data_IF_130224864363
#
_entry.id   IF_130224864363
#
_cell.length_a   1.000
_cell.length_b   1.000
_cell.length_c   1.000
_cell.angle_alpha   90.00
_cell.angle_beta   90.00
_cell.angle_gamma   90.00
#
_symmetry.space_group_name_H-M   'P 1'
#
loop_
_entity.id
_entity.type
_entity.pdbx_description
1 polymer ?
#
# COMPACT_ATOMS: atom_id res chain seq x y z
N UNK A 1 -25.34 -13.65 -4.16
CA UNK A 1 -24.89 -13.69 -5.67
C UNK A 1 -24.59 -15.03 -6.02
N UNK A 2 -23.10 -15.11 -5.85
CA UNK A 2 -22.14 -15.78 -5.81
C UNK A 2 -22.35 -17.37 -4.93
N UNK A 3 -23.42 -16.67 -3.69
CA UNK A 3 -23.52 -18.33 -3.51
C UNK A 3 -25.06 -19.28 -4.42
N UNK A 4 -25.31 -18.13 -5.06
CA UNK A 4 -26.80 -18.97 -5.54
C UNK A 4 -25.86 -19.56 -6.97
N UNK A 5 -24.81 -18.95 -7.15
CA UNK A 5 -23.81 -19.63 -8.30
C UNK A 5 -23.12 -21.01 -7.79
N UNK A 6 -22.87 -21.03 -6.44
CA UNK A 6 -22.61 -22.40 -6.23
C UNK A 6 -23.67 -23.26 -6.19
N UNK A 7 -24.77 -22.66 -6.00
CA UNK A 7 -26.00 -23.94 -5.96
C UNK A 7 -26.17 -24.75 -7.08
N UNK A 8 -26.12 -23.89 -8.54
CA UNK A 8 -26.34 -24.02 -9.50
C UNK A 8 -25.62 -25.25 -10.58
N UNK A 9 -24.21 -25.82 -9.90
CA UNK A 9 -23.46 -26.28 -10.38
C UNK A 9 -23.17 -26.23 -12.11
N UNK A 10 -23.19 -24.90 -12.33
CA UNK A 10 -23.33 -24.31 -14.24
C UNK A 10 -21.85 -24.02 -14.37
N UNK A 11 -21.27 -24.49 -14.66
CA UNK A 11 -19.70 -24.27 -15.03
C UNK A 11 -19.99 -22.83 -16.20
N UNK A 12 -20.65 -23.10 -17.39
CA UNK A 12 -21.13 -22.42 -18.13
C UNK A 12 -21.73 -20.75 -17.56
N UNK A 13 -22.48 -21.07 -16.51
CA UNK A 13 -23.06 -19.96 -15.96
C UNK A 13 -22.27 -18.84 -15.05
N UNK A 14 -21.39 -19.97 -14.28
CA UNK A 14 -20.17 -19.47 -13.66
C UNK A 14 -19.22 -18.89 -14.13
N UNK A 15 -18.74 -18.82 -15.46
CA UNK A 15 -17.91 -18.51 -16.27
C UNK A 15 -18.31 -16.91 -16.98
N UNK A 16 -19.40 -17.10 -17.49
CA UNK A 16 -20.66 -16.28 -17.93
C UNK A 16 -20.61 -15.02 -16.97
N UNK A 17 -21.32 -15.37 -15.85
CA UNK A 17 -20.98 -14.34 -14.49
C UNK A 17 -19.67 -13.77 -13.95
N UNK A 18 -18.46 -14.17 -13.94
CA UNK A 18 -17.23 -13.76 -13.84
C UNK A 18 -16.84 -12.83 -14.93
N UNK A 19 -17.58 -12.99 -16.17
CA UNK A 19 -16.66 -12.53 -17.22
C UNK A 19 -17.49 -11.44 -17.79
N UNK A 20 -19.28 -11.57 -17.49
CA UNK A 20 -19.98 -10.49 -18.28
C UNK A 20 -20.85 -9.46 -17.05
N UNK A 21 -20.75 -9.79 -15.93
CA UNK A 21 -21.46 -9.74 -14.86
C UNK A 21 -20.78 -9.63 -13.46
N UNK A 22 -19.75 -10.05 -13.10
CA UNK A 22 -18.72 -9.55 -12.25
C UNK A 22 -17.72 -8.75 -12.27
N UNK A 23 -17.53 -8.53 -13.48
CA UNK A 23 -16.45 -6.87 -13.86
C UNK A 23 -16.86 -5.98 -13.55
N UNK A 24 -18.31 -5.50 -13.51
CA UNK A 24 -19.20 -4.86 -12.77
C UNK A 24 -18.87 -4.42 -11.45
N UNK A 25 -18.99 -5.27 -10.67
CA UNK A 25 -18.68 -5.30 -9.39
C UNK A 25 -17.51 -5.14 -8.54
N UNK A 26 -16.06 -5.31 -9.24
CA UNK A 26 -14.70 -4.63 -8.69
C UNK A 26 -14.84 -2.94 -8.50
N UNK A 27 -16.25 -2.59 -8.43
CA UNK A 27 -16.15 -0.86 -8.56
C UNK A 27 -17.01 -0.73 -7.27
N UNK A 28 -17.42 -1.87 -6.37
CA UNK A 28 -18.15 -1.40 -5.41
C UNK A 28 -17.24 -1.97 -3.68
N UNK A 29 -17.83 -0.58 -3.38
CA UNK A 29 -17.26 -0.50 -1.64
C UNK A 29 -17.11 -1.96 -1.16
N UNK A 30 -16.63 -2.50 -0.94
CA UNK A 30 -16.47 -4.09 -0.24
C UNK A 30 -16.33 -5.31 -0.78
N UNK A 31 -15.35 -4.85 -2.25
CA UNK A 31 -14.24 -5.88 -2.80
C UNK A 31 -13.86 -7.40 -1.91
N UNK A 32 -13.94 -6.76 -0.23
CA UNK A 32 -13.24 -7.67 0.55
C UNK A 32 -14.81 -8.87 1.03
N UNK A 33 -15.64 -8.64 0.55
CA UNK A 33 -16.87 -9.31 0.80
C UNK A 33 -17.17 -10.23 -0.14
N UNK A 34 -16.82 -10.12 -1.09
CA UNK A 34 -16.64 -11.43 -2.34
C UNK A 34 -15.08 -12.45 -2.17
N UNK A 35 -14.51 -12.02 -1.62
CA UNK A 35 -13.36 -12.77 -1.37
C UNK A 35 -13.49 -14.12 -0.97
N UNK A 36 -14.65 -14.50 -0.28
CA UNK A 36 -15.54 -15.77 0.26
C UNK A 36 -15.86 -16.76 -0.68
N UNK A 37 -16.66 -15.73 -1.25
CA UNK A 37 -17.48 -16.37 -2.22
C UNK A 37 -16.45 -16.68 -3.63
N UNK A 38 -15.75 -15.45 -3.79
CA UNK A 38 -14.52 -16.08 -5.46
C UNK A 38 -14.02 -17.53 -4.68
N UNK A 39 -13.22 -17.37 -3.41
CA UNK A 39 -12.34 -18.71 -2.88
C UNK A 39 -13.50 -19.79 -3.08
N UNK A 40 -14.79 -19.64 -2.60
CA UNK A 40 -15.29 -20.66 -2.82
C UNK A 40 -15.94 -21.25 -4.47
N UNK A 41 -15.90 -20.47 -5.12
CA UNK A 41 -16.25 -20.55 -6.76
C UNK A 41 -14.91 -20.91 -7.09
N UNK A 42 -13.82 -20.42 -7.22
CA UNK A 42 -12.51 -21.68 -7.28
C UNK A 42 -12.14 -22.80 -6.89
N UNK A 43 -12.60 -23.58 -5.37
CA UNK A 43 -12.37 -24.15 -5.14
C UNK A 43 -13.52 -25.49 -5.85
N UNK A 44 -14.70 -25.05 -6.45
CA UNK A 44 -15.76 -26.00 -7.02
C UNK A 44 -15.59 -26.03 -8.03
N UNK A 45 -15.57 -24.55 -9.05
CA UNK A 45 -15.85 -25.04 -10.94
C UNK A 45 -14.11 -25.38 -11.18
N UNK A 46 -13.17 -25.46 -10.03
CA UNK A 46 -11.62 -25.32 -10.85
C UNK A 46 -11.33 -24.21 -11.78
N UNK A 47 -9.48 -24.03 -11.30
CA UNK A 47 -9.02 -22.98 -11.70
C UNK A 47 -8.82 -22.50 -13.29
N UNK A 48 -8.84 -24.13 -13.85
CA UNK A 48 -8.38 -24.26 -15.36
C UNK A 48 -10.00 -23.97 -16.37
N UNK A 49 -10.95 -23.48 -15.61
CA UNK A 49 -12.10 -23.23 -16.09
C UNK A 49 -12.84 -21.85 -16.30
N UNK A 50 -12.45 -21.08 -15.07
CA UNK A 50 -12.88 -19.84 -14.34
C UNK A 50 -11.67 -18.85 -14.28
N UNK A 51 -10.43 -19.47 -14.09
CA UNK A 51 -9.57 -18.74 -13.48
C UNK A 51 -8.77 -16.84 -14.29
N UNK A 52 -8.94 -17.04 -14.80
CA UNK A 52 -9.01 -16.01 -16.54
C UNK A 52 -10.07 -15.06 -16.28
N UNK A 53 -11.18 -15.76 -16.05
CA UNK A 53 -12.50 -14.81 -15.82
C UNK A 53 -11.87 -13.91 -14.54
N UNK A 54 -12.02 -14.96 -13.36
CA UNK A 54 -11.79 -14.29 -12.00
C UNK A 54 -10.95 -13.47 -11.68
N UNK A 55 -9.09 -13.82 -12.70
CA UNK A 55 -8.08 -12.32 -12.70
C UNK A 55 -8.59 -11.04 -12.99
N UNK A 56 -9.41 -11.35 -14.44
CA UNK A 56 -10.20 -10.27 -14.95
C UNK A 56 -10.64 -9.10 -14.07
N UNK A 57 -11.62 -9.93 -13.26
CA UNK A 57 -12.12 -9.12 -12.18
C UNK A 57 -11.50 -8.13 -11.44
N UNK A 58 -10.60 -9.31 -10.82
CA UNK A 58 -9.60 -8.74 -9.83
C UNK A 58 -8.53 -7.68 -10.63
N UNK A 59 -8.52 -7.76 -11.60
CA UNK A 59 -7.55 -6.56 -12.21
C UNK A 59 -7.69 -5.52 -12.39
N UNK A 60 -9.08 -5.29 -13.07
CA UNK A 60 -10.42 -4.59 -13.66
C UNK A 60 -10.86 -3.70 -12.10
N UNK A 61 -9.75 -3.13 -11.12
CA UNK A 61 -10.35 -2.22 -10.07
C UNK A 61 -10.04 -1.12 -10.26
N UNK A 62 -8.83 -0.64 -11.19
CA UNK A 62 -8.39 0.69 -11.25
C UNK A 62 -8.85 1.49 -11.96
N UNK A 63 -9.83 1.35 -13.13
CA UNK A 63 -9.97 2.38 -14.03
C UNK A 63 -11.78 2.60 -14.17
N UNK A 64 -11.84 3.48 -13.44
CA UNK A 64 -13.44 4.14 -14.73
C UNK A 64 -13.08 5.36 -15.26
N UNK A 65 -13.04 5.65 -16.48
CA UNK A 65 -13.46 7.24 -16.62
C UNK A 65 -15.16 7.15 -16.44
N UNK A 66 -15.54 8.20 -15.67
CA UNK A 66 -16.74 8.14 -15.72
C UNK A 66 -17.02 9.41 -17.22
N UNK A 67 -17.36 8.77 -18.16
CA UNK A 67 -17.94 9.56 -19.28
C UNK A 67 -19.57 9.44 -18.70
N UNK A 68 -19.77 10.97 -17.88
CA UNK A 68 -21.11 11.04 -18.02
C UNK A 68 -21.56 12.36 -19.63
N UNK A 69 -22.08 11.67 -20.12
CA UNK A 69 -22.63 12.24 -21.57
C UNK A 69 -22.79 13.75 -20.81
N UNK A 70 -22.38 14.44 -21.97
CA UNK A 70 -22.79 15.57 -21.79
C UNK A 70 -22.21 15.75 -23.25
N UNK A 71 -22.48 15.86 -24.51
CA UNK A 71 -21.68 16.41 -25.57
C UNK A 71 -22.06 17.81 -26.12
N UNK A 72 -20.79 18.80 -25.02
CA UNK A 72 -20.34 19.89 -25.59
C UNK A 72 -19.53 21.00 -24.79
N UNK A 73 -18.61 21.22 -25.58
CA UNK A 73 -17.54 21.68 -24.77
C UNK A 73 -16.94 21.13 -23.43
N UNK A 74 -15.66 20.04 -23.69
CA UNK A 74 -14.20 20.25 -22.76
C UNK A 74 -13.25 19.85 -23.45
N UNK A 75 -12.57 20.83 -24.13
CA UNK A 75 -11.39 21.07 -24.76
C UNK A 75 -9.95 20.15 -23.87
N UNK A 76 -10.70 20.08 -22.12
CA UNK A 76 -9.70 18.83 -21.41
C UNK A 76 -10.26 18.11 -20.97
N UNK A 77 -10.34 16.83 -20.81
CA UNK A 77 -10.96 16.01 -19.68
C UNK A 77 -10.02 15.68 -18.90
N UNK A 78 -9.98 16.73 -17.32
CA UNK A 78 -9.57 16.28 -16.81
C UNK A 78 -10.05 15.43 -16.09
N UNK A 79 -8.96 14.02 -16.22
CA UNK A 79 -9.07 12.25 -15.42
C UNK A 79 -9.47 13.24 -13.67
N UNK A 80 -10.38 12.84 -13.21
CA UNK A 80 -11.12 13.07 -12.00
C UNK A 80 -10.64 11.60 -11.35
N UNK A 81 -9.16 11.27 -11.08
CA UNK A 81 -8.75 10.83 -10.08
C UNK A 81 -9.61 11.12 -8.82
N UNK A 82 -10.58 10.34 -8.06
CA UNK A 82 -11.57 10.05 -7.04
C UNK A 82 -10.17 9.76 -6.15
N UNK A 83 -10.06 11.21 -5.04
CA UNK A 83 -9.44 10.59 -3.94
C UNK A 83 -9.11 9.73 -3.49
N UNK A 84 -8.15 8.93 -3.12
CA UNK A 84 -8.48 7.65 -2.46
C UNK A 84 -8.90 7.27 -1.29
N UNK A 85 -10.40 5.97 -1.41
CA UNK A 85 -10.53 5.34 -0.26
C UNK A 85 -9.59 4.25 -0.43
N UNK A 86 -9.21 3.31 0.29
CA UNK A 86 -8.61 1.91 0.79
C UNK A 86 -9.20 0.90 0.12
N UNK A 87 -9.00 0.88 -0.78
CA UNK A 87 -9.35 -0.10 -2.34
C UNK A 87 -8.22 -1.35 -1.93
N UNK A 88 -8.05 -2.03 -1.23
CA UNK A 88 -6.72 -3.14 -1.28
C UNK A 88 -6.69 -2.73 -3.08
N UNK A 89 -5.31 -3.05 -3.52
CA UNK A 89 -4.84 -2.94 -4.57
C UNK A 89 -5.21 -5.08 -5.48
N UNK A 90 -5.08 -4.72 -6.72
CA UNK A 90 -5.53 -5.67 -7.15
C UNK A 90 -4.44 -7.41 -6.71
N UNK A 91 -3.15 -6.69 -6.59
CA UNK A 91 -1.96 -7.84 -6.06
C UNK A 91 -2.59 -8.17 -4.56
N UNK A 92 -3.35 -7.45 -3.60
CA UNK A 92 -3.08 -7.74 -2.50
C UNK A 92 -4.52 -8.58 -2.18
N UNK A 93 -5.81 -8.58 -3.17
CA UNK A 93 -6.72 -9.16 -3.52
C UNK A 93 -6.24 -10.55 -3.70
N UNK A 94 -5.60 -10.89 -4.97
CA UNK A 94 -5.09 -12.34 -5.70
C UNK A 94 -4.50 -12.91 -3.91
N UNK A 95 -3.61 -11.86 -3.05
CA UNK A 95 -2.80 -13.15 -2.20
C UNK A 95 -3.92 -13.01 -1.11
N UNK A 96 -4.78 -12.69 -0.90
CA UNK A 96 -5.99 -12.88 0.15
C UNK A 96 -6.69 -14.08 -0.29
N UNK A 97 -7.08 -13.77 -1.59
CA UNK A 97 -7.69 -15.23 -2.49
C UNK A 97 -6.74 -16.03 -2.17
N UNK A 98 -5.70 -16.88 -2.27
CA UNK A 98 -5.08 -17.24 -1.99
C UNK A 98 -4.48 -18.11 -0.62
N UNK A 99 -4.62 -17.23 0.34
CA UNK A 99 -4.75 -17.81 1.43
C UNK A 99 -5.98 -18.67 1.78
N UNK A 100 -7.01 -19.01 1.36
CA UNK A 100 -8.04 -19.80 1.56
C UNK A 100 -7.96 -20.82 0.48
N UNK A 101 -6.77 -21.14 -0.61
CA UNK A 101 -6.59 -22.28 -1.87
C UNK A 101 -5.80 -23.04 -1.42
N UNK A 102 -6.76 -24.54 -1.64
CA UNK A 102 -5.79 -25.65 -1.49
C UNK A 102 -4.32 -25.70 -2.17
N UNK A 103 -3.17 -26.07 -1.51
CA UNK A 103 -1.71 -26.50 -2.90
C UNK A 103 -2.01 -27.04 -3.84
N UNK A 104 -0.80 -26.33 -4.88
CA UNK A 104 -1.32 -26.83 -6.49
C UNK A 104 -1.19 -25.88 -7.30
N UNK A 105 -1.56 -26.25 -8.61
CA UNK A 105 -1.28 -25.25 -9.74
C UNK A 105 -2.10 -23.73 -9.48
N UNK A 106 -3.49 -24.03 -8.90
CA UNK A 106 -4.22 -22.82 -8.65
C UNK A 106 -3.53 -22.03 -8.06
N UNK A 107 -3.28 -22.17 -6.47
CA UNK A 107 -2.44 -21.24 -5.74
C UNK A 107 -0.92 -20.13 -6.38
N UNK A 108 -0.85 -21.50 -7.14
CA UNK A 108 0.56 -21.32 -7.92
C UNK A 108 0.25 -19.80 -9.16
N UNK A 109 -0.84 -19.92 -9.80
CA UNK A 109 -1.36 -19.13 -10.41
C UNK A 109 -1.61 -18.27 -10.12
N UNK A 110 -2.38 -17.81 -8.94
CA UNK A 110 -2.71 -16.47 -7.94
C UNK A 110 -1.44 -15.77 -7.38
N UNK A 111 -0.40 -16.44 -6.64
CA UNK A 111 0.62 -15.90 -6.41
C UNK A 111 1.65 -15.49 -7.56
N UNK A 112 1.51 -16.05 -8.36
CA UNK A 112 2.52 -15.34 -9.59
C UNK A 112 1.58 -14.26 -10.49
N UNK A 113 0.08 -14.28 -10.32
CA UNK A 113 -0.21 -12.99 -11.06
C UNK A 113 -0.15 -11.82 -10.14
N UNK A 114 -0.17 -11.95 -8.55
CA UNK A 114 0.44 -11.08 -7.83
C UNK A 114 1.42 -10.47 -8.00
N UNK A 115 2.58 -11.15 -8.31
CA UNK A 115 3.47 -10.89 -8.61
C UNK A 115 3.92 -9.62 -10.10
N UNK A 116 3.41 -10.02 -10.93
CA UNK A 116 3.15 -9.56 -11.81
C UNK A 116 2.39 -8.39 -12.10
N UNK A 117 1.28 -8.54 -10.87
CA UNK A 117 0.43 -6.67 -10.57
C UNK A 117 1.43 -5.96 -9.82
N UNK A 118 2.44 -5.92 -9.52
CA UNK A 118 3.05 -4.80 -9.00
C UNK A 118 3.48 -5.31 -7.21
N UNK A 119 3.19 -6.61 -7.11
CA UNK A 119 3.32 -6.77 -5.69
C UNK A 119 2.60 -6.21 -4.04
N UNK A 120 1.98 -6.34 -3.83
CA UNK A 120 1.41 -5.54 -3.15
C UNK A 120 0.97 -6.09 -1.65
N UNK A 121 1.73 -5.60 -0.31
CA UNK A 121 1.46 -6.23 0.77
C UNK A 121 1.50 -5.56 2.15
N UNK A 122 0.50 -4.93 2.01
CA UNK A 122 -0.06 -4.14 2.93
C UNK A 122 -0.64 -4.79 4.29
N UNK A 123 -0.96 -6.03 4.44
CA UNK A 123 -1.42 -6.99 5.43
C UNK A 123 -0.60 -7.97 5.98
N UNK A 124 -0.54 -8.08 7.14
CA UNK A 124 0.49 -8.96 7.87
C UNK A 124 0.16 -10.34 7.67
N UNK A 125 -1.55 -10.51 7.55
CA UNK A 125 -2.05 -11.69 6.74
C UNK A 125 -1.24 -12.26 5.12
N UNK A 126 -1.19 -11.49 4.17
CA UNK A 126 -0.82 -11.05 3.08
C UNK A 126 0.83 -11.52 2.95
N UNK A 127 1.19 -10.81 3.99
CA UNK A 127 2.82 -11.44 4.15
C UNK A 127 2.92 -12.45 4.42
N UNK A 128 2.07 -13.25 5.75
CA UNK A 128 2.17 -14.50 5.96
C UNK A 128 1.81 -15.47 4.93
N UNK A 129 0.70 -15.23 3.84
CA UNK A 129 0.45 -16.24 2.60
C UNK A 129 1.67 -16.29 1.38
N UNK A 130 2.21 -14.85 1.60
CA UNK A 130 3.45 -14.91 0.26
C UNK A 130 4.67 -15.71 1.20
N UNK A 131 4.83 -15.43 2.37
CA UNK A 131 5.92 -16.23 2.77
C UNK A 131 5.87 -17.29 3.07
N UNK A 132 4.64 -18.21 3.42
CA UNK A 132 4.56 -19.80 3.27
C UNK A 132 4.59 -20.61 2.28
N UNK A 133 4.32 -19.49 0.88
CA UNK A 133 4.38 -20.01 -0.39
C UNK A 133 5.92 -20.44 -1.41
N UNK A 134 6.65 -18.81 -0.95
CA UNK A 134 7.86 -18.49 -0.93
C UNK A 134 8.69 -19.80 -0.33
N UNK A 135 8.67 -20.15 0.87
CA UNK A 135 9.37 -21.40 1.34
C UNK A 135 9.04 -22.22 0.89
N UNK A 136 8.01 -22.40 0.34
CA UNK A 136 7.91 -23.89 -0.31
C UNK A 136 8.24 -24.01 -1.58
N UNK A 137 8.18 -23.00 -2.16
CA UNK A 137 8.33 -23.05 -3.86
C UNK A 137 9.31 -22.08 -4.08
N UNK A 138 10.35 -22.41 -3.82
CA UNK A 138 11.91 -21.76 -3.89
C UNK A 138 12.00 -20.81 -5.53
N UNK A 139 11.16 -21.84 -6.61
CA UNK A 139 11.22 -21.48 -7.44
C UNK A 139 10.61 -19.87 -8.15
N UNK A 140 9.74 -19.33 -7.33
CA UNK A 140 9.51 -17.96 -7.36
C UNK A 140 10.25 -16.89 -6.54
N UNK A 141 11.04 -17.32 -5.73
CA UNK A 141 11.53 -16.58 -4.80
C UNK A 141 12.16 -15.45 -5.16
N UNK A 142 12.76 -15.48 -6.30
CA UNK A 142 13.68 -14.50 -7.23
C UNK A 142 13.09 -13.48 -7.45
N UNK A 143 11.83 -13.57 -7.91
CA UNK A 143 11.07 -12.78 -8.60
C UNK A 143 10.34 -11.84 -7.67
N UNK A 144 9.95 -12.54 -6.34
CA UNK A 144 8.85 -12.06 -5.27
C UNK A 144 10.49 -11.01 -4.44
N UNK A 145 11.10 -11.53 -4.67
CA UNK A 145 12.53 -10.91 -3.85
C UNK A 145 12.57 -9.40 -4.94
N UNK A 146 12.77 -9.52 -5.53
CA UNK A 146 13.41 -8.70 -6.84
C UNK A 146 11.97 -7.77 -6.81
N UNK A 147 11.21 -7.71 -6.72
CA UNK A 147 9.38 -6.85 -6.29
C UNK A 147 9.42 -6.28 -5.42
N UNK A 148 9.89 -7.02 -4.34
CA UNK A 148 10.12 -6.40 -2.55
C UNK A 148 11.51 -5.33 -2.50
N UNK A 149 12.44 -5.56 -3.16
CA UNK A 149 13.48 -4.95 -3.58
C UNK A 149 13.18 -3.54 -4.25
N UNK A 150 12.36 -3.63 -5.22
CA UNK A 150 12.04 -2.33 -5.94
C UNK A 150 11.16 -1.16 -4.99
N UNK A 151 10.62 -2.17 -3.95
CA UNK A 151 9.68 -0.80 -3.20
C UNK A 151 10.19 0.11 -2.42
N UNK A 152 9.49 0.90 -2.05
CA UNK A 152 9.54 1.62 -0.54
C UNK A 152 9.85 1.54 0.47
N UNK A 153 11.03 1.31 1.35
CA UNK A 153 11.43 0.59 2.54
C UNK A 153 10.04 0.71 3.49
N UNK A 154 9.59 1.95 3.67
CA UNK A 154 8.44 1.95 4.47
C UNK A 154 7.20 1.44 4.13
N UNK A 155 7.08 0.97 3.09
CA UNK A 155 5.87 -0.19 2.31
C UNK A 155 6.33 -1.43 3.05
N UNK A 156 7.80 -2.28 3.32
CA UNK A 156 7.90 -3.57 3.98
C UNK A 156 7.42 -3.50 5.18
N UNK A 157 7.26 -2.68 5.74
CA UNK A 157 7.12 -3.27 7.20
C UNK A 157 5.71 -4.61 7.28
N UNK A 158 4.85 -4.59 6.54
CA UNK A 158 4.26 -6.20 6.87
C UNK A 158 5.21 -7.17 6.94
N UNK A 159 6.22 -7.06 5.56
CA UNK A 159 6.84 -8.72 5.25
C UNK A 159 7.56 -8.45 6.14
N UNK A 160 8.60 -7.56 6.65
CA UNK A 160 9.64 -7.63 7.26
C UNK A 160 9.27 -8.41 8.70
N UNK A 161 8.07 -7.51 9.59
CA UNK A 161 7.88 -8.00 10.85
C UNK A 161 7.24 -9.79 10.56
N UNK A 162 6.70 -10.48 9.36
CA UNK A 162 6.13 -11.57 9.05
C UNK A 162 7.48 -12.31 9.05
N UNK A 163 8.72 -12.02 8.44
CA UNK A 163 10.15 -12.51 8.25
C UNK A 163 10.66 -12.75 9.45
N UNK A 164 10.43 -11.91 10.50
CA UNK A 164 11.19 -11.91 11.82
C UNK A 164 10.46 -12.18 12.57
N UNK A 165 9.40 -13.58 12.38
CA UNK A 165 8.84 -14.44 13.31
C UNK A 165 9.43 -15.91 12.94
N UNK A 166 10.01 -16.17 11.41
CA UNK A 166 10.00 -17.38 10.75
C UNK A 166 11.45 -17.51 10.66
N UNK A 167 12.49 -16.85 10.40
CA UNK A 167 13.40 -16.62 10.45
C UNK A 167 14.54 -17.41 10.98
N UNK A 168 13.87 -17.21 12.30
CA UNK A 168 14.85 -18.38 13.39
C UNK A 168 14.70 -19.56 13.06
N UNK A 169 14.07 -20.59 12.02
CA UNK A 169 13.59 -21.60 11.75
C UNK A 169 14.14 -21.69 10.54
N UNK A 170 14.72 -20.93 9.85
CA UNK A 170 15.71 -20.91 8.54
C UNK A 170 17.02 -21.33 9.01
N UNK A 171 17.65 -21.88 8.08
CA UNK A 171 19.34 -22.42 7.85
C UNK A 171 20.18 -20.87 7.62
N UNK A 172 20.98 -20.78 8.01
CA UNK A 172 21.77 -19.54 7.49
C UNK A 172 22.55 -19.09 5.94
N UNK A 173 22.76 -20.59 5.77
CA UNK A 173 23.53 -20.85 4.75
C UNK A 173 22.68 -20.87 3.65
N UNK A 174 21.58 -21.12 3.87
CA UNK A 174 20.03 -21.13 2.59
C UNK A 174 20.20 -19.75 2.03
N UNK A 175 20.20 -20.05 0.68
CA UNK A 175 19.82 -18.86 -0.63
C UNK A 175 18.67 -18.45 -0.10
N UNK A 176 17.55 -18.84 0.19
CA UNK A 176 16.19 -18.21 0.26
C UNK A 176 16.88 -17.61 1.80
N UNK A 177 17.25 -17.71 2.51
CA UNK A 177 17.73 -16.77 4.23
C UNK A 177 18.65 -15.58 3.55
N UNK A 178 19.45 -16.09 3.05
CA UNK A 178 20.55 -14.48 1.96
C UNK A 178 19.43 -13.42 1.67
N UNK A 179 18.65 -14.11 0.50
CA UNK A 179 17.63 -13.55 0.26
C UNK A 179 16.87 -12.27 0.52
N UNK A 180 15.93 -13.11 1.86
CA UNK A 180 15.37 -12.29 3.02
C UNK A 180 15.95 -11.58 3.73
N UNK A 181 17.11 -11.93 3.83
CA UNK A 181 18.30 -11.22 4.89
C UNK A 181 18.42 -9.84 4.34
N UNK A 182 18.61 -9.63 3.29
CA UNK A 182 18.95 -8.69 2.10
C UNK A 182 17.74 -7.44 2.31
N UNK A 183 16.18 -8.15 2.29
CA UNK A 183 15.11 -7.03 2.18
C UNK A 183 15.04 -6.18 3.52
N UNK A 184 15.61 -7.02 4.81
CA UNK A 184 15.18 -7.04 5.93
C UNK A 184 16.34 -5.90 6.25
N UNK A 185 17.93 -5.85 5.70
CA UNK A 185 18.94 -5.33 5.84
C UNK A 185 18.46 -3.86 4.88
N UNK A 186 17.79 -4.01 3.88
CA UNK A 186 17.52 -2.46 3.25
C UNK A 186 16.36 -2.09 4.23
N UNK A 187 15.81 -2.87 5.01
CA UNK A 187 14.51 -1.63 6.22
C UNK A 187 15.67 -1.40 7.20
N UNK A 188 16.22 -2.18 7.57
CA UNK A 188 17.02 -1.60 8.77
C UNK A 188 17.87 -0.25 8.60
N UNK A 189 18.34 -0.32 7.44
CA UNK A 189 19.32 1.57 7.02
C UNK A 189 18.34 2.34 6.91
N UNK A 190 17.06 2.14 6.06
CA UNK A 190 15.93 2.99 6.05
C UNK A 190 15.97 3.70 7.73
N UNK A 191 15.47 2.56 8.54
CA UNK A 191 15.18 2.58 10.09
C UNK A 191 15.85 3.71 10.49
N UNK A 192 17.18 3.44 10.53
CA UNK A 192 18.43 3.92 11.27
C UNK A 192 18.52 5.52 10.27
N UNK A 193 18.49 5.57 9.26
CA UNK A 193 18.38 6.87 8.67
C UNK A 193 17.09 8.10 9.14
N UNK A 194 15.58 7.07 9.20
CA UNK A 194 14.80 7.99 9.79
C UNK A 194 14.57 7.93 11.12
N UNK A 195 14.93 7.53 11.97
CA UNK A 195 15.41 7.90 13.44
C UNK A 195 16.25 8.72 13.59
N UNK A 196 17.34 8.42 13.41
CA UNK A 196 18.32 9.48 13.11
C UNK A 196 17.79 10.86 12.71
N UNK A 197 16.80 11.28 11.41
CA UNK A 197 16.04 12.56 10.93
C UNK A 197 15.47 12.71 11.84
N UNK A 198 14.13 12.24 12.37
CA UNK A 198 13.28 12.64 13.34
C UNK A 198 14.00 12.81 14.83
N UNK A 199 14.80 12.23 15.22
CA UNK A 199 15.60 12.82 16.57
C UNK A 199 15.95 14.09 16.33
N UNK A 200 16.42 14.70 15.12
CA UNK A 200 16.68 16.27 15.02
C UNK A 200 15.68 17.05 15.81
N UNK A 201 16.05 18.23 17.15
CA UNK A 201 15.54 19.01 17.56
C UNK A 201 14.19 19.51 16.56
N UNK A 202 12.94 19.97 16.61
CA UNK A 202 12.04 20.75 15.99
C UNK A 202 12.46 21.87 14.81
N UNK A 203 12.57 22.17 14.19
CA UNK A 203 12.57 23.20 13.29
C UNK A 203 10.86 23.75 13.00
N UNK A 204 11.32 24.74 11.73
CA UNK A 204 9.78 25.22 11.00
C UNK A 204 10.51 25.00 9.31
N UNK A 205 11.55 24.23 9.57
CA UNK A 205 12.12 23.66 7.92
C UNK A 205 11.44 22.55 7.65
N UNK A 206 10.39 22.32 6.59
CA UNK A 206 9.85 21.38 6.83
C UNK A 206 10.44 20.58 4.88
N UNK A 207 11.94 20.28 4.90
CA UNK A 207 12.51 19.81 3.53
C UNK A 207 12.03 18.83 2.90
N UNK A 208 11.30 18.45 3.34
CA UNK A 208 10.95 17.50 2.52
C UNK A 208 9.49 17.35 2.38
N UNK A 209 8.94 18.80 2.16
CA UNK A 209 7.01 18.79 1.37
C UNK A 209 7.65 18.83 0.38
N UNK A 210 6.44 18.19 -0.15
CA UNK A 210 6.30 17.80 -1.78
C UNK A 210 5.01 18.36 -2.47
N UNK A 211 4.89 18.32 -3.20
CA UNK A 211 3.75 19.02 -4.25
C UNK A 211 2.30 19.64 -3.76
N UNK A 212 3.45 21.31 -3.92
CA UNK A 212 2.26 22.38 -4.17
C UNK A 212 3.90 23.36 -4.77
N UNK A 213 3.13 24.71 -4.66
CA UNK A 213 3.13 25.72 -5.24
C UNK A 213 4.98 25.85 -5.64
N UNK A 214 5.80 26.22 -6.54
CA UNK A 214 6.89 26.89 -6.16
C UNK A 214 7.10 28.08 -4.72
N UNK A 215 6.55 28.79 -4.71
CA UNK A 215 6.60 30.10 -3.16
C UNK A 215 6.08 29.16 -2.17
N UNK A 216 5.45 28.11 -2.27
CA UNK A 216 4.81 27.02 -0.84
C UNK A 216 5.84 26.63 -0.50
N UNK A 217 6.06 25.89 -1.70
CA UNK A 217 7.71 24.96 -1.15
C UNK A 217 9.13 25.32 -0.65
N UNK A 218 8.98 26.83 -1.35
CA UNK A 218 10.70 27.68 -0.75
C UNK A 218 9.89 27.94 0.53
N UNK A 219 8.77 28.59 0.87
CA UNK A 219 8.05 28.91 2.43
C UNK A 219 8.24 27.42 3.57
N UNK A 220 7.88 26.54 2.69
CA UNK A 220 7.92 25.14 3.42
C UNK A 220 9.27 25.00 4.03
N UNK A 221 9.90 24.99 3.39
CA UNK A 221 11.61 24.27 3.08
C UNK A 221 12.12 25.54 4.24
N UNK A 222 11.98 26.95 4.14
CA UNK A 222 12.48 27.63 4.64
C UNK A 222 12.16 27.91 6.29
N UNK A 223 12.71 28.63 7.06
CA UNK A 223 12.79 28.99 8.47
C UNK A 223 11.77 29.30 8.94
N UNK A 224 11.00 30.26 8.03
CA UNK A 224 9.94 31.47 8.65
C UNK A 224 8.40 30.30 9.14
N UNK A 225 7.49 31.35 9.82
CA UNK A 225 7.02 30.35 10.71
C UNK A 225 5.37 30.64 9.89
N UNK A 226 5.74 32.01 9.28
CA UNK A 226 4.56 32.50 8.69
C UNK A 226 4.78 32.82 7.20
N UNK A 227 3.56 32.71 6.28
CA UNK A 227 3.39 33.31 4.91
C UNK A 227 2.39 33.76 4.59
N UNK A 228 2.29 35.32 4.17
CA UNK A 228 0.92 35.78 3.46
C UNK A 228 1.67 36.38 2.19
N UNK A 229 -0.05 35.07 1.14
CA UNK A 229 -0.05 34.46 0.07
C UNK A 229 -1.17 35.69 -0.62
N UNK A 230 -0.30 36.64 -1.77
CA UNK A 230 -1.34 37.79 -2.39
C UNK A 230 -1.28 37.21 -3.45
N UNK A 231 -2.61 37.37 -4.03
CA UNK A 231 -2.71 37.25 -5.55
C UNK A 231 -3.94 37.95 -5.52
N UNK A 232 -4.57 38.24 -6.88
CA UNK A 232 -6.26 38.99 -7.23
C UNK A 232 -7.01 38.22 -6.77
N UNK A 233 -7.73 38.05 -5.42
CA UNK A 233 -8.31 37.69 -5.07
C UNK A 233 -9.64 38.05 -4.39
N UNK A 234 -10.99 37.80 -5.27
CA UNK A 234 -11.97 37.51 -4.28
C UNK A 234 -12.21 36.75 -3.10
N UNK A 235 -13.25 37.22 -1.96
CA UNK A 235 -13.02 36.54 -0.70
C UNK A 235 -13.52 34.84 -1.32
N UNK A 236 -14.56 34.71 -1.86
CA UNK A 236 -14.77 33.73 -2.63
C UNK A 236 -13.81 32.39 -2.92
N UNK A 237 -12.42 33.45 -4.18
CA UNK A 237 -11.46 32.65 -4.61
C UNK A 237 -10.19 32.41 -3.44
N UNK A 238 -10.17 33.19 -2.47
CA UNK A 238 -9.14 32.90 -1.44
C UNK A 238 -9.40 31.51 -0.35
N UNK A 239 -11.18 31.99 -0.15
CA UNK A 239 -11.73 30.69 0.34
C UNK A 239 -11.88 29.23 -0.25
N UNK A 240 -11.46 29.45 -1.62
CA UNK A 240 -11.56 28.30 -2.75
C UNK A 240 -9.95 27.72 -2.29
N UNK A 241 -8.75 28.76 -2.55
CA UNK A 241 -7.87 28.37 -2.71
C UNK A 241 -6.96 27.85 -1.51
N UNK A 242 -8.00 28.37 0.08
CA UNK A 242 -7.17 27.95 1.06
C UNK A 242 -8.02 26.37 1.33
N UNK A 243 -8.77 26.45 0.88
CA UNK A 243 -9.06 24.85 0.88
C UNK A 243 -8.59 23.95 0.06
N UNK A 244 -7.87 23.98 -1.15
CA UNK A 244 -7.40 23.31 -1.57
C UNK A 244 -5.90 23.10 -1.12
N UNK A 245 -4.90 23.53 -0.28
CA UNK A 245 -4.09 23.88 0.30
C UNK A 245 -4.00 22.95 1.82
N UNK A 246 -5.14 22.43 2.05
CA UNK A 246 -5.03 21.53 3.51
C UNK A 246 -4.35 20.72 3.83
N UNK A 247 -3.92 19.93 2.92
CA UNK A 247 -2.87 18.67 3.00
C UNK A 247 -1.82 18.49 2.21
N UNK A 248 -0.86 19.57 2.70
CA UNK A 248 0.77 19.16 1.57
C UNK A 248 1.11 17.95 2.38
N UNK A 249 2.11 16.89 1.48
CA UNK A 249 2.40 15.89 1.84
C UNK A 249 3.95 16.11 2.56
N UNK A 250 4.04 15.58 3.53
CA UNK A 250 4.94 15.97 4.85
C UNK A 250 5.18 17.36 5.07
N UNK A 251 4.40 17.62 5.40
CA UNK A 251 4.25 19.16 6.10
C UNK A 251 2.85 19.36 6.93
N UNK A 252 2.74 20.29 7.80
CA UNK A 252 1.86 20.95 8.94
C UNK A 252 1.87 21.82 8.42
N UNK A 253 0.53 22.53 7.84
CA UNK A 253 0.12 24.35 7.90
C UNK A 253 -1.24 24.37 8.21
N UNK A 254 -1.28 25.37 8.82
CA UNK A 254 -2.98 25.87 9.21
C UNK A 254 -2.88 27.01 8.11
N UNK A 255 -3.99 27.02 7.17
CA UNK A 255 -4.44 28.03 5.93
C UNK A 255 -5.95 29.05 6.57
N UNK A 256 -5.32 30.15 6.73
CA UNK A 256 -6.41 31.35 7.25
C UNK A 256 -6.93 32.34 5.73
N UNK A 257 -8.24 32.47 5.59
CA UNK A 257 -8.20 33.69 4.90
C UNK A 257 -8.22 35.29 5.45
N UNK A 258 -7.41 36.25 5.69
CA UNK A 258 -7.15 37.09 6.15
C UNK A 258 -8.22 38.03 5.27
N UNK A 259 -9.31 38.15 6.01
CA UNK A 259 -10.36 39.41 4.72
C UNK A 259 -9.65 40.88 5.08
N UNK A 260 -9.37 41.79 3.67
CA UNK A 260 -9.00 42.85 3.82
C UNK A 260 -10.15 43.52 2.43
N UNK A 261 -10.83 44.86 2.93
CA UNK A 261 -11.52 45.39 2.60
C UNK A 261 -11.27 45.97 1.24
N UNK A 262 -10.27 46.03 0.70
CA UNK A 262 -9.62 45.52 -1.08
C UNK A 262 -8.91 44.73 -1.81
N UNK A 263 -8.20 43.91 -0.44
CA UNK A 263 -7.35 42.92 -1.46
C UNK A 263 -7.39 41.48 -0.28
N UNK A 264 -8.51 40.68 0.21
CA UNK A 264 -8.19 39.60 0.82
C UNK A 264 -7.00 39.03 0.62
N UNK A 265 -6.58 38.22 1.68
CA UNK A 265 -5.63 37.13 1.49
C UNK A 265 -5.30 35.71 2.10
N UNK A 266 -4.60 34.65 1.73
CA UNK A 266 -3.97 33.68 2.08
C UNK A 266 -3.55 33.95 3.07
N UNK A 267 -3.38 33.50 4.03
CA UNK A 267 -1.99 33.26 5.47
C UNK A 267 -2.03 31.32 5.61
N UNK A 268 -0.73 31.52 5.40
CA UNK A 268 0.01 29.92 5.58
C UNK A 268 1.02 30.02 7.45
N UNK A 269 -0.07 29.50 8.14
CA UNK A 269 1.16 29.16 9.16
C UNK A 269 1.53 27.70 9.41
N UNK A 270 3.03 27.45 9.37
CA UNK A 270 3.45 25.99 9.91
C UNK A 270 2.90 25.60 11.68
N UNK A 271 2.72 24.39 11.29
CA UNK A 271 2.20 23.87 12.90
C UNK A 271 3.30 22.53 13.03
N UNK A 272 3.40 22.58 14.15
CA UNK A 272 4.06 21.50 15.13
C UNK A 272 3.45 20.31 14.59
N UNK A 273 2.53 19.76 14.25
CA UNK A 273 1.39 18.78 14.44
C UNK A 273 2.12 17.33 13.15
N UNK A 274 2.58 17.80 12.38
CA UNK A 274 3.65 17.01 11.38
C UNK A 274 4.23 16.30 12.43
N UNK A 275 5.71 17.07 12.56
CA UNK A 275 6.42 16.64 13.57
C UNK A 275 6.33 15.75 14.64
N UNK A 276 5.41 16.58 15.41
CA UNK A 276 4.70 15.76 16.77
C UNK A 276 4.37 14.12 16.18
N UNK A 277 3.60 14.08 15.46
CA UNK A 277 3.07 12.85 15.16
C UNK A 277 3.97 11.82 14.66
N UNK A 278 5.13 12.32 13.55
CA UNK A 278 6.43 11.42 13.11
C UNK A 278 7.11 11.10 14.25
N UNK A 279 7.37 12.40 15.10
CA UNK A 279 8.61 11.70 16.82
C UNK A 279 8.00 10.56 17.28
N UNK A 280 6.36 10.55 17.31
CA UNK A 280 5.53 9.60 18.02
C UNK A 280 5.47 8.20 17.32
N UNK A 281 6.32 7.97 16.35
CA UNK A 281 6.65 6.54 15.46
C UNK A 281 8.36 6.45 16.08
N UNK A 282 8.92 7.25 16.72
CA UNK A 282 10.37 6.57 16.86
C UNK A 282 10.14 5.58 17.53
N UNK A 283 9.54 5.32 18.98
CA UNK A 283 9.56 4.46 19.78
C UNK A 283 9.16 2.92 19.17
N UNK A 284 8.09 2.95 18.17
CA UNK A 284 7.65 1.78 17.29
C UNK A 284 9.57 1.83 16.44
N UNK A 285 9.85 2.34 15.45
CA UNK A 285 10.95 2.47 14.54
C UNK A 285 12.03 1.53 15.55
N UNK A 286 12.21 2.24 16.55
CA UNK A 286 13.49 1.23 17.14
C UNK A 286 12.98 0.23 17.88
N UNK A 287 12.04 0.04 18.35
CA UNK A 287 11.46 -1.51 18.34
C UNK A 287 11.51 -2.76 16.99
N UNK A 288 11.15 -2.19 16.01
CA UNK A 288 11.32 -2.66 14.62
C UNK A 288 13.08 -3.20 14.60
N UNK A 289 13.77 -1.87 14.34
CA UNK A 289 15.13 -2.04 14.61
C UNK A 289 15.96 -2.82 15.34
N UNK A 290 15.53 -3.04 16.71
CA UNK A 290 15.80 -4.14 17.36
C UNK A 290 15.65 -5.51 17.04
N UNK A 291 14.16 -5.79 16.90
CA UNK A 291 13.82 -6.67 16.28
C UNK A 291 14.50 -7.66 15.19
N UNK A 292 14.99 -6.32 14.13
CA UNK A 292 15.33 -7.05 12.80
C UNK A 292 17.07 -7.09 12.97
N UNK A 293 17.61 -6.15 13.67
CA UNK A 293 19.32 -6.03 13.79
C UNK A 293 19.39 -7.29 14.84
N UNK A 294 18.38 -8.55 15.69
CA UNK A 294 18.60 -9.73 15.80
C UNK A 294 19.01 -10.29 14.89
N UNK A 295 18.17 -10.33 13.39
CA UNK A 295 18.87 -11.02 12.71
C UNK A 295 20.01 -11.19 11.88
N UNK A 296 20.77 -10.40 12.37
CA UNK A 296 22.13 -10.23 11.74
C UNK A 296 23.13 -10.86 12.85
N UNK A 297 22.58 -11.15 13.86
CA UNK A 297 23.08 -11.54 14.91
C UNK A 297 23.36 -12.97 14.49
N UNK A 298 24.58 -13.95 14.36
CA UNK A 298 24.88 -15.10 14.30
C UNK A 298 24.04 -16.33 15.89
N UNK A 299 23.12 -17.30 15.53
CA UNK A 299 22.50 -17.49 16.79
C UNK A 299 23.67 -18.69 17.14
N UNK A 300 24.62 -17.74 18.15
CA UNK A 300 25.49 -18.26 19.16
C UNK A 300 24.73 -18.99 20.41
N UNK A 301 24.38 -20.12 20.25
CA UNK A 301 23.64 -21.04 20.89
C UNK A 301 22.50 -21.75 21.05
N UNK A 302 21.28 -21.31 20.70
CA UNK A 302 20.00 -22.08 20.95
C UNK A 302 19.92 -23.38 20.55
N UNK A 303 20.14 -23.57 21.77
CA UNK A 303 19.64 -25.53 22.01
C UNK A 303 18.47 -25.67 21.77
N UNK A 304 17.91 -26.43 20.28
CA UNK A 304 16.37 -26.94 20.17
C UNK A 304 16.07 -27.84 20.97
N UNK A 305 15.00 -27.90 21.75
CA UNK A 305 14.40 -28.83 22.69
C UNK A 305 14.05 -29.92 21.87
N UNK A 306 14.20 -31.07 21.94
CA UNK A 306 14.08 -32.51 21.60
C UNK A 306 12.81 -32.59 21.84
N UNK A 307 12.54 -32.44 20.38
CA UNK A 307 10.31 -33.68 20.40
C UNK A 307 10.93 -35.03 20.34
N UNK A 308 10.31 -35.18 21.45
CA UNK A 308 10.37 -37.02 22.31
C UNK A 308 9.83 -37.59 21.22
N UNK A 309 10.12 -38.65 20.58
CA UNK A 309 9.39 -39.90 19.64
C UNK A 309 8.09 -39.89 20.41
#
# INVERSE_FOLDING_TARGET
MCDLLLETDDVNLATKFFTDYCVRLGYLEGSKMLLPSLTKAIQKFGWSVIGEAVLAVLKNTETMVLSEESPENLENPKLLKVGGFENDSSAELLLQVTDGLSEGEVKRGFVKAAVENGLDVRSSAVAQTLWKYTTTHTEIIDEVVTKLQEKDPHELVPFTNCCSQYIADLNEEDDTFVKLHAIAAKRCEWLREEIQRLEKPFTWEMPYAKETTDEMLNFLRGPDETMDFHDDFCLCDANWFAKQCLSPRHASVMVEVVPDEKEPFVRFTKTRKWFEVEMAKIPEYKSELELLDKLDKPSSGRKKPRLSK
#
